data_IF_333327986821
#
_entry.id   IF_333327986821
#
_cell.length_a   1.000
_cell.length_b   1.000
_cell.length_c   1.000
_cell.angle_alpha   90.00
_cell.angle_beta   90.00
_cell.angle_gamma   90.00
#
_symmetry.space_group_name_H-M   'P 1'
#
loop_
_entity.id
_entity.type
_entity.pdbx_description
1 polymer ?
#
# COMPACT_ATOMS: atom_id res chain seq x y z
N UNK A 1 10.86 -7.90 12.27
CA UNK A 1 10.18 -7.83 11.04
C UNK A 1 10.22 -6.14 10.44
N UNK A 2 11.10 -5.74 9.69
CA UNK A 2 10.62 -4.28 9.06
C UNK A 2 9.64 -4.50 8.29
N UNK A 3 9.36 -3.24 8.04
CA UNK A 3 7.84 -2.64 7.75
C UNK A 3 8.12 -1.29 7.50
N UNK A 4 7.17 -0.65 6.13
CA UNK A 4 7.45 0.66 5.71
C UNK A 4 5.72 0.77 6.06
N UNK A 5 5.76 2.39 5.97
CA UNK A 5 4.65 2.86 6.37
C UNK A 5 3.84 4.11 5.33
N UNK A 6 3.31 3.98 4.62
CA UNK A 6 2.72 5.19 3.60
C UNK A 6 1.77 5.83 4.23
N UNK A 7 2.02 7.20 4.81
CA UNK A 7 0.48 7.85 4.95
C UNK A 7 -0.51 8.64 4.10
N UNK A 8 -1.21 8.93 4.82
CA UNK A 8 -2.60 9.31 3.58
C UNK A 8 -2.98 9.14 2.48
N UNK A 9 -2.70 7.65 2.64
CA UNK A 9 -3.11 6.31 1.02
C UNK A 9 -4.67 6.19 1.38
N UNK A 10 -5.30 6.27 -0.11
CA UNK A 10 -6.61 5.95 -0.38
C UNK A 10 -6.82 4.50 -1.19
N UNK A 11 -7.65 3.59 -1.17
CA UNK A 11 -7.43 2.51 -1.70
C UNK A 11 -8.53 2.97 -2.98
N UNK A 12 -8.17 3.06 -4.48
CA UNK A 12 -9.10 3.41 -5.62
C UNK A 12 -9.90 2.41 -6.09
N UNK A 13 -9.27 0.99 -6.42
CA UNK A 13 -9.51 -0.04 -7.13
C UNK A 13 -9.45 -1.32 -5.82
N UNK A 14 -9.98 -2.46 -6.21
CA UNK A 14 -9.29 -3.34 -5.61
C UNK A 14 -9.16 -4.71 -6.48
N UNK A 15 -8.80 -5.67 -6.36
CA UNK A 15 -9.25 -6.91 -6.80
C UNK A 15 -8.74 -8.44 -5.63
N UNK A 16 -9.01 -9.22 -6.63
CA UNK A 16 -8.51 -10.78 -5.69
C UNK A 16 -7.00 -10.64 -4.86
N UNK A 17 -5.98 -9.83 -5.70
CA UNK A 17 -4.80 -10.27 -5.32
C UNK A 17 -3.88 -8.71 -5.33
N UNK A 18 -4.64 -7.63 -5.44
CA UNK A 18 -3.82 -6.44 -5.32
C UNK A 18 -4.85 -5.24 -4.89
N UNK A 19 -4.47 -4.20 -4.61
CA UNK A 19 -5.29 -2.68 -4.22
C UNK A 19 -4.68 -1.69 -5.17
N UNK A 20 -5.11 -0.94 -5.84
CA UNK A 20 -4.74 0.20 -6.01
C UNK A 20 -4.54 1.56 -4.94
N UNK A 21 -3.85 2.15 -5.55
CA UNK A 21 -3.42 3.04 -4.23
C UNK A 21 -2.74 4.22 -4.71
N UNK A 22 -3.96 5.67 -3.98
CA UNK A 22 -3.19 7.07 -4.47
C UNK A 22 -2.36 7.39 -3.00
N UNK A 23 -1.34 7.90 -2.84
CA UNK A 23 -1.23 8.95 -1.74
C UNK A 23 -0.43 10.24 -2.24
N UNK A 24 -0.45 11.00 -1.78
CA UNK A 24 0.33 12.41 -1.84
C UNK A 24 1.89 11.79 -1.89
N UNK A 25 2.63 10.75 -1.35
CA UNK A 25 3.94 10.41 -1.83
C UNK A 25 4.19 9.60 -2.84
N UNK A 26 3.23 9.45 -3.86
CA UNK A 26 3.46 8.47 -5.18
C UNK A 26 2.87 9.52 -6.18
N UNK A 27 3.10 9.77 -7.11
CA UNK A 27 3.26 10.41 -8.75
C UNK A 27 1.75 10.31 -8.53
N UNK A 28 1.55 8.67 -9.13
CA UNK A 28 0.57 8.51 -9.57
C UNK A 28 -0.37 7.58 -8.83
N UNK A 29 -1.31 6.39 -9.28
CA UNK A 29 -1.35 5.29 -8.24
C UNK A 29 -0.54 4.12 -8.50
N UNK A 30 -0.56 3.38 -7.33
CA UNK A 30 -0.42 2.05 -7.39
C UNK A 30 -0.21 0.68 -7.02
N UNK A 31 0.02 -0.49 -7.72
CA UNK A 31 -0.70 -1.19 -7.70
C UNK A 31 0.34 -1.75 -6.28
N UNK A 32 -0.75 -2.53 -5.20
CA UNK A 32 0.44 -3.39 -4.10
C UNK A 32 -0.21 -4.85 -4.24
N UNK A 33 -0.02 -5.75 -4.69
CA UNK A 33 -0.41 -7.03 -4.35
C UNK A 33 -0.53 -7.26 -2.47
N UNK A 34 -1.76 -7.74 -2.64
CA UNK A 34 -2.67 -8.26 -0.74
C UNK A 34 -1.25 -9.27 -0.41
N UNK A 35 -0.57 -9.89 -1.17
CA UNK A 35 0.41 -10.16 -0.15
C UNK A 35 1.67 -9.74 0.25
N UNK A 36 1.90 -8.46 0.40
CA UNK A 36 2.98 -7.75 0.35
C UNK A 36 2.47 -6.47 1.28
N UNK A 37 1.22 -6.65 1.88
CA UNK A 37 0.18 -5.73 3.07
C UNK A 37 0.21 -6.46 4.54
N UNK A 38 1.39 -5.60 5.03
CA UNK A 38 1.06 -6.42 6.35
C UNK A 38 0.22 -6.15 6.82
N UNK A 39 0.05 -7.39 8.41
CA UNK A 39 -1.15 -7.23 8.73
C UNK A 39 -2.08 -6.26 9.62
N UNK A 40 -0.65 -4.92 9.91
CA UNK A 40 -0.85 -4.24 10.55
C UNK A 40 -1.21 -2.68 10.06
N UNK A 41 -1.81 -3.34 8.54
CA UNK A 41 -1.88 -1.56 7.51
C UNK A 41 -3.69 -1.81 8.00
N UNK A 42 -3.89 -0.38 7.59
CA UNK A 42 -5.24 0.00 8.21
C UNK A 42 -5.99 0.31 6.58
N UNK A 43 -5.81 -0.30 5.52
CA UNK A 43 -6.44 -0.13 4.75
C UNK A 43 -5.86 -1.34 3.28
N UNK A 44 -7.32 -2.23 3.12
CA UNK A 44 -7.11 -3.21 2.81
C UNK A 44 -8.32 -3.35 1.30
N UNK A 45 -9.20 -2.64 1.09
CA UNK A 45 -10.47 -2.96 0.52
C UNK A 45 -10.77 -1.20 -0.27
N UNK A 46 -11.79 -1.08 -0.87
CA UNK A 46 -11.76 0.16 -2.39
C UNK A 46 -12.16 0.76 -1.16
N UNK A 47 -12.26 2.02 -1.30
CA UNK A 47 -12.59 3.49 -0.22
C UNK A 47 -11.72 3.34 0.81
N UNK A 48 -10.91 2.18 1.12
CA UNK A 48 -10.15 2.62 2.22
C UNK A 48 -9.29 3.92 2.32
N UNK A 49 -9.63 4.25 3.79
CA UNK A 49 -8.06 5.29 3.95
C UNK A 49 -7.39 5.18 5.03
N UNK A 50 -6.65 5.75 5.14
CA UNK A 50 -5.21 5.93 6.42
C UNK A 50 -3.92 5.55 5.75
N UNK A 51 -3.43 4.66 6.33
CA UNK A 51 -1.92 4.23 6.47
C UNK A 51 -1.73 3.20 5.78
N UNK A 52 -0.99 3.24 4.50
CA UNK A 52 -0.52 1.79 3.84
C UNK A 52 0.36 1.05 4.62
N UNK A 53 0.52 -0.07 5.31
CA UNK A 53 1.54 -1.03 5.89
C UNK A 53 1.88 -1.95 4.73
N UNK A 54 3.59 -1.61 4.53
CA UNK A 54 3.94 -3.37 3.40
C UNK A 54 4.91 -3.60 3.90
N UNK A 55 5.54 -4.62 3.45
CA UNK A 55 7.19 -5.42 3.86
C UNK A 55 8.28 -4.38 3.44
N UNK A 56 9.03 -4.37 3.98
CA UNK A 56 10.46 -3.63 3.49
C UNK A 56 11.12 -3.94 2.38
N UNK A 57 10.83 -5.59 1.89
CA UNK A 57 10.95 -6.05 1.03
C UNK A 57 10.42 -4.96 -0.23
N UNK A 58 9.20 -5.08 -0.58
CA UNK A 58 8.08 -4.49 -1.49
C UNK A 58 8.55 -2.75 -1.86
N UNK A 59 8.70 -2.44 -0.24
CA UNK A 59 8.83 -1.06 -0.36
C UNK A 59 10.26 -0.45 -1.19
N UNK A 60 11.18 -1.96 -0.49
CA UNK A 60 12.87 -1.27 -1.52
C UNK A 60 12.44 -1.66 -3.24
N UNK A 61 11.71 -3.04 -3.66
CA UNK A 61 11.57 -2.97 -4.84
C UNK A 61 11.15 -1.57 -5.94
N UNK A 62 10.03 -1.00 -4.93
CA UNK A 62 9.32 0.03 -5.29
C UNK A 62 10.07 1.44 -5.03
N UNK A 63 11.61 1.17 -4.77
CA UNK A 63 11.98 2.74 -4.42
C UNK A 63 11.84 3.37 -3.42
N UNK A 64 10.57 2.89 -2.36
CA UNK A 64 10.59 3.87 -1.52
C UNK A 64 11.03 4.40 -0.05
N UNK A 65 12.39 3.27 -0.04
CA UNK A 65 13.05 3.35 0.45
C UNK A 65 14.61 2.93 -0.25
#
# INVERSE_FOLDING_TARGET
>A
MSQHIIENCKVIKETSKAILVESDEFDEPEWVPQSQIHEDSEIWKEGDEGDLVVTEWFAEQKGWI
#
